data_IF_887649304231
#
_entry.id   IF_887649304231
#
_cell.length_a   1.000
_cell.length_b   1.000
_cell.length_c   1.000
_cell.angle_alpha   90.00
_cell.angle_beta   90.00
_cell.angle_gamma   90.00
#
_symmetry.space_group_name_H-M   'P 1'
#
loop_
_entity.id
_entity.type
_entity.pdbx_description
1 polymer ?
#
# COMPACT_ATOMS: atom_id res chain seq x y z
N UNK A 1 -20.68 -15.36 -2.42
CA UNK A 1 -19.31 -15.72 -2.42
C UNK A 1 -19.32 -16.74 -3.45
N UNK A 2 -19.58 -18.14 -2.59
CA UNK A 2 -19.12 -19.36 -3.68
C UNK A 2 -20.30 -19.40 -5.11
N UNK A 3 -21.40 -19.16 -5.37
CA UNK A 3 -21.91 -19.13 -6.46
C UNK A 3 -21.31 -18.18 -7.57
N UNK A 4 -20.56 -17.52 -7.34
CA UNK A 4 -19.91 -16.81 -8.65
C UNK A 4 -18.71 -17.87 -8.79
N UNK A 5 -17.98 -18.46 -7.90
CA UNK A 5 -17.08 -19.17 -8.19
C UNK A 5 -17.70 -20.76 -8.91
N UNK A 6 -18.60 -21.04 -8.98
CA UNK A 6 -19.66 -22.20 -9.37
C UNK A 6 -20.08 -22.02 -10.50
N UNK A 7 -20.03 -20.29 -11.17
CA UNK A 7 -20.79 -20.02 -12.52
C UNK A 7 -19.53 -19.73 -13.59
N UNK A 8 -17.82 -19.89 -12.87
CA UNK A 8 -16.77 -19.63 -13.39
C UNK A 8 -16.50 -20.52 -15.15
N UNK A 9 -16.11 -19.82 -15.66
CA UNK A 9 -15.44 -21.03 -16.71
C UNK A 9 -14.63 -22.39 -16.41
N UNK A 10 -14.75 -23.16 -16.68
CA UNK A 10 -14.16 -24.29 -16.26
C UNK A 10 -12.26 -24.52 -16.65
N UNK A 11 -11.80 -24.50 -15.71
CA UNK A 11 -10.49 -24.29 -15.81
C UNK A 11 -9.48 -23.04 -14.48
N UNK A 12 -10.65 -22.17 -14.68
CA UNK A 12 -10.14 -20.90 -14.05
C UNK A 12 -9.68 -20.84 -12.39
N UNK A 13 -10.75 -22.18 -12.19
CA UNK A 13 -10.51 -22.52 -10.45
C UNK A 13 -10.83 -23.73 -9.86
N UNK A 14 -9.99 -24.19 -8.99
CA UNK A 14 -9.89 -25.59 -8.59
C UNK A 14 -10.46 -25.20 -6.75
N UNK A 15 -10.45 -25.83 -6.22
CA UNK A 15 -11.96 -25.78 -5.10
C UNK A 15 -11.29 -27.11 -4.55
N UNK A 16 -10.82 -27.26 -3.45
CA UNK A 16 -10.57 -28.51 -2.35
C UNK A 16 -12.11 -28.81 -1.80
N UNK A 17 -12.77 -29.86 -1.11
CA UNK A 17 -13.20 -30.77 -0.68
C UNK A 17 -13.08 -29.60 1.01
N UNK A 18 -14.44 -29.32 2.06
CA UNK A 18 -14.13 -28.91 3.03
C UNK A 18 -12.91 -29.73 4.04
N UNK A 19 -12.31 -29.01 5.31
CA UNK A 19 -11.40 -29.87 6.16
C UNK A 19 -11.63 -29.14 7.36
N UNK A 20 -11.04 -29.96 8.51
CA UNK A 20 -10.94 -29.69 9.39
C UNK A 20 -9.82 -28.26 10.11
N UNK A 21 -10.31 -27.69 10.72
CA UNK A 21 -9.36 -26.49 11.11
C UNK A 21 -8.63 -26.18 12.29
N UNK A 22 -7.24 -25.53 12.34
CA UNK A 22 -6.55 -25.51 13.60
C UNK A 22 -7.51 -24.69 14.79
N UNK A 23 -7.61 -25.23 15.89
CA UNK A 23 -7.95 -24.53 17.20
C UNK A 23 -7.70 -22.96 16.71
N UNK A 24 -8.63 -22.09 17.71
CA UNK A 24 -8.12 -20.86 18.29
C UNK A 24 -7.59 -20.07 17.20
N UNK A 25 -8.65 -20.32 15.87
CA UNK A 25 -8.69 -19.77 14.70
C UNK A 25 -9.70 -18.55 14.60
N UNK A 26 -9.55 -17.50 13.92
CA UNK A 26 -11.00 -16.43 13.68
C UNK A 26 -11.82 -17.23 13.09
N UNK A 27 -13.44 -17.09 13.50
CA UNK A 27 -14.49 -17.39 13.22
C UNK A 27 -14.80 -17.34 11.91
N UNK A 28 -14.38 -16.32 11.25
CA UNK A 28 -14.47 -15.56 9.88
C UNK A 28 -13.36 -16.79 8.94
N UNK A 29 -12.20 -17.37 9.33
CA UNK A 29 -11.62 -17.72 8.85
C UNK A 29 -12.20 -19.37 8.53
N UNK A 30 -12.90 -20.07 9.90
CA UNK A 30 -13.12 -21.14 9.95
C UNK A 30 -14.60 -21.52 9.16
N UNK A 31 -15.25 -20.23 9.16
CA UNK A 31 -16.59 -20.49 8.09
C UNK A 31 -15.74 -20.67 6.70
N UNK A 32 -14.34 -20.07 6.38
CA UNK A 32 -14.61 -20.97 4.81
C UNK A 32 -13.71 -22.00 4.68
N UNK A 33 -13.09 -22.19 5.68
CA UNK A 33 -12.58 -23.88 5.79
C UNK A 33 -13.79 -25.00 5.77
N UNK A 34 -15.04 -24.22 6.26
CA UNK A 34 -16.02 -25.33 6.78
C UNK A 34 -16.49 -25.41 5.39
N UNK A 35 -16.42 -25.03 4.60
CA UNK A 35 -16.71 -24.67 2.80
C UNK A 35 -15.89 -25.58 1.56
N UNK A 36 -14.42 -25.32 1.97
CA UNK A 36 -13.77 -25.21 1.45
C UNK A 36 -12.37 -25.42 2.01
N UNK A 37 -11.61 -26.47 1.62
CA UNK A 37 -9.96 -27.57 2.63
C UNK A 37 -8.76 -26.35 1.49
N UNK A 38 -9.34 -25.60 0.82
CA UNK A 38 -8.38 -24.46 -0.06
C UNK A 38 -8.81 -24.05 -1.09
N UNK A 39 -8.11 -23.34 -2.23
CA UNK A 39 -8.90 -22.89 -3.08
C UNK A 39 -7.62 -21.86 -4.14
N UNK A 40 -7.62 -22.41 -5.34
CA UNK A 40 -7.03 -21.33 -6.48
C UNK A 40 -8.21 -20.80 -7.29
N UNK A 41 -8.04 -19.48 -7.47
CA UNK A 41 -8.57 -19.18 -8.80
C UNK A 41 -7.85 -18.09 -9.45
N UNK A 42 -8.92 -18.19 -10.31
CA UNK A 42 -8.03 -17.20 -11.47
C UNK A 42 -6.79 -17.49 -11.98
N UNK A 43 -6.49 -18.88 -12.25
CA UNK A 43 -5.74 -19.68 -12.96
C UNK A 43 -4.50 -19.04 -11.67
N UNK A 44 -4.43 -19.03 -10.31
CA UNK A 44 -3.79 -19.23 -9.47
C UNK A 44 -3.33 -17.48 -8.88
N UNK A 45 -3.82 -16.68 -9.53
CA UNK A 45 -4.00 -15.50 -9.09
C UNK A 45 -4.21 -15.36 -7.81
N UNK A 46 -5.32 -15.70 -7.13
CA UNK A 46 -5.98 -15.73 -6.05
C UNK A 46 -6.23 -16.85 -5.41
N UNK A 47 -5.26 -17.16 -3.90
CA UNK A 47 -5.23 -18.60 -3.24
C UNK A 47 -5.46 -18.60 -2.22
N UNK A 48 -6.30 -19.40 -1.73
CA UNK A 48 -6.27 -19.80 -0.18
C UNK A 48 -5.50 -20.88 -0.12
N UNK A 49 -4.81 -21.13 1.01
CA UNK A 49 -4.01 -22.38 1.36
C UNK A 49 -4.75 -23.10 1.89
N UNK A 50 -4.25 -24.41 2.09
CA UNK A 50 -4.90 -25.56 2.79
C UNK A 50 -4.26 -25.09 4.16
N UNK A 51 -5.47 -25.92 4.80
CA UNK A 51 -5.72 -25.88 6.21
C UNK A 51 -4.15 -26.25 7.25
N UNK A 52 -3.73 -26.75 7.00
CA UNK A 52 -2.25 -27.96 7.29
C UNK A 52 -0.84 -26.82 6.37
N UNK A 53 -1.27 -25.92 5.87
CA UNK A 53 -0.32 -24.61 5.24
C UNK A 53 -0.51 -23.44 6.08
N UNK A 54 -1.52 -23.47 7.48
CA UNK A 54 -2.10 -21.83 7.88
C UNK A 54 -0.48 -21.55 8.49
N UNK A 55 0.04 -20.65 8.75
CA UNK A 55 1.24 -20.00 9.57
C UNK A 55 0.41 -18.94 10.03
N UNK A 56 0.70 -18.91 11.13
CA UNK A 56 0.63 -17.46 12.29
C UNK A 56 2.12 -16.77 12.92
N UNK A 57 1.80 -15.91 12.63
CA UNK A 57 3.28 -14.89 12.68
C UNK A 57 2.34 -13.60 13.27
N UNK A 58 3.26 -13.02 14.56
CA UNK A 58 3.04 -11.43 14.90
C UNK A 58 1.00 -11.65 15.02
N UNK A 59 0.86 -12.21 15.36
CA UNK A 59 -0.46 -12.35 15.97
C UNK A 59 -1.73 -12.78 14.59
N UNK A 60 -0.95 -12.44 13.22
CA UNK A 60 -1.91 -12.49 12.09
C UNK A 60 -1.42 -14.39 11.62
N UNK A 61 -2.60 -14.65 11.14
CA UNK A 61 -3.11 -15.82 10.23
C UNK A 61 -2.78 -15.81 8.62
N UNK A 62 -1.63 -16.41 8.00
CA UNK A 62 -1.32 -16.24 6.55
C UNK A 62 -2.44 -17.15 5.91
N UNK A 63 -3.04 -16.76 5.41
CA UNK A 63 -4.20 -17.45 5.06
C UNK A 63 -4.52 -17.67 3.26
N UNK A 64 -3.89 -16.58 2.55
CA UNK A 64 -3.71 -16.55 1.44
C UNK A 64 -2.61 -15.92 0.44
N UNK A 65 -2.80 -15.88 -0.44
CA UNK A 65 -1.90 -15.50 -1.44
C UNK A 65 -2.88 -14.25 -2.64
N UNK A 66 -2.34 -12.99 -3.31
CA UNK A 66 -3.00 -12.26 -4.24
C UNK A 66 -2.04 -12.06 -5.36
N UNK A 67 -1.33 -12.39 -6.26
CA UNK A 67 -0.95 -11.87 -7.20
C UNK A 67 1.03 -12.46 -6.79
N UNK A 68 0.92 -13.62 -6.29
CA UNK A 68 1.99 -14.40 -5.03
C UNK A 68 2.17 -12.94 -3.58
N UNK A 69 1.35 -11.76 -3.60
CA UNK A 69 1.59 -11.22 -2.30
C UNK A 69 1.02 -11.91 -0.66
N UNK A 70 1.44 -11.87 0.29
CA UNK A 70 0.83 -12.69 1.13
C UNK A 70 -0.39 -11.72 1.70
N UNK A 71 -1.40 -12.67 1.96
CA UNK A 71 -2.68 -12.27 2.69
C UNK A 71 -2.73 -12.88 4.21
N UNK A 72 -2.74 -12.34 5.24
CA UNK A 72 -3.11 -12.37 6.44
C UNK A 72 -4.21 -11.84 7.42
N UNK A 73 -5.06 -12.30 8.49
CA UNK A 73 -6.11 -12.11 8.91
C UNK A 73 -5.49 -11.55 10.94
N UNK A 74 -5.83 -10.40 11.03
CA UNK A 74 -5.53 -10.49 12.58
C UNK A 74 -6.86 -11.59 13.53
N UNK A 75 -6.52 -11.44 14.82
CA UNK A 75 -7.81 -12.26 15.71
C UNK A 75 -8.71 -11.29 15.68
N UNK A 76 -8.80 -9.76 15.15
CA UNK A 76 -10.29 -9.47 15.02
C UNK A 76 -10.99 -9.53 13.83
N UNK A 77 -10.79 -10.05 13.06
CA UNK A 77 -10.92 -10.65 11.35
C UNK A 77 -10.67 -9.65 10.39
N UNK A 78 -9.82 -8.46 10.48
CA UNK A 78 -9.45 -7.75 9.17
C UNK A 78 -8.57 -8.51 8.59
N UNK A 79 -8.54 -8.31 7.38
CA UNK A 79 -7.31 -8.81 6.62
C UNK A 79 -6.22 -7.70 6.18
N UNK A 80 -5.14 -8.15 5.80
CA UNK A 80 -3.81 -7.41 5.57
C UNK A 80 -3.27 -7.85 4.63
N UNK A 81 -2.70 -7.25 3.99
CA UNK A 81 -1.64 -7.57 2.64
C UNK A 81 -0.33 -7.07 2.67
N UNK A 82 0.65 -7.38 2.51
CA UNK A 82 1.73 -7.34 1.75
C UNK A 82 1.46 -6.73 0.85
N UNK A 83 1.80 -5.17 0.65
CA UNK A 83 2.21 -3.84 -0.47
C UNK A 83 3.10 -3.98 -1.15
N UNK A 84 4.14 -4.77 -2.47
CA UNK A 84 5.08 -4.51 -2.93
C UNK A 84 5.51 -3.33 -3.19
N UNK A 85 4.98 -2.22 -3.49
CA UNK A 85 5.58 -1.03 -3.84
C UNK A 85 6.38 -0.16 -2.61
N UNK A 86 5.39 -0.54 -1.58
CA UNK A 86 6.48 -0.06 0.21
C UNK A 86 6.89 -1.24 0.70
N UNK A 87 6.95 -2.49 0.41
CA UNK A 87 7.06 -3.30 0.86
C UNK A 87 6.57 -3.27 2.85
N UNK A 88 5.17 -3.13 2.64
CA UNK A 88 5.18 -3.24 4.14
C UNK A 88 3.23 -3.36 4.38
N UNK A 89 2.71 -4.11 5.45
CA UNK A 89 1.65 -4.76 5.53
C UNK A 89 0.74 -3.83 5.64
N UNK A 90 -0.15 -3.31 4.80
CA UNK A 90 -1.26 -2.91 4.72
C UNK A 90 -2.76 -3.57 5.14
N UNK A 91 -3.71 -2.74 5.83
CA UNK A 91 -5.23 -2.97 6.15
C UNK A 91 -5.88 -2.96 4.41
N UNK A 92 -6.04 -4.17 4.22
CA UNK A 92 -6.42 -4.45 3.05
C UNK A 92 -8.06 -4.96 3.10
N UNK A 93 -8.56 -5.24 4.36
CA UNK A 93 -9.95 -5.25 3.82
C UNK A 93 -10.65 -5.42 5.64
N UNK A 94 -11.55 -4.67 5.95
CA UNK A 94 -12.55 -4.92 7.14
C UNK A 94 -12.69 -6.07 7.42
N UNK A 95 -13.02 -7.13 6.47
CA UNK A 95 -13.47 -8.37 7.08
C UNK A 95 -13.29 -9.10 5.63
N UNK A 96 -12.81 -11.00 6.13
CA UNK A 96 -12.55 -12.05 5.72
C UNK A 96 -13.53 -12.04 4.24
N UNK A 97 -15.16 -11.82 4.25
CA UNK A 97 -16.03 -12.24 3.57
C UNK A 97 -16.18 -11.21 2.79
N UNK A 98 -16.45 -9.43 2.82
CA UNK A 98 -16.37 -8.64 2.18
C UNK A 98 -14.93 -8.66 1.38
N UNK A 99 -13.72 -8.81 2.11
CA UNK A 99 -12.31 -8.91 1.25
C UNK A 99 -12.36 -9.74 0.19
N UNK A 100 -13.01 -11.57 0.27
CA UNK A 100 -13.15 -11.98 -0.78
C UNK A 100 -14.23 -12.06 -1.45
N UNK A 101 -15.55 -11.60 -1.64
CA UNK A 101 -16.15 -10.84 -2.09
C UNK A 101 -15.85 -10.51 -3.45
N UNK A 102 -14.76 -8.60 -2.89
CA UNK A 102 -14.34 -7.95 -3.46
C UNK A 102 -13.15 -8.30 -4.51
N UNK A 103 -12.72 -9.06 -4.36
CA UNK A 103 -11.53 -9.86 -4.87
C UNK A 103 -11.84 -11.01 -5.75
N UNK A 104 -12.71 -11.61 -5.56
CA UNK A 104 -13.86 -12.10 -6.60
C UNK A 104 -14.30 -11.18 -7.37
N UNK A 105 -14.93 -10.32 -7.69
CA UNK A 105 -15.68 -9.46 -8.27
C UNK A 105 -14.81 -8.73 -8.99
N UNK A 106 -13.64 -7.83 -8.51
CA UNK A 106 -12.58 -7.36 -8.95
C UNK A 106 -11.36 -8.64 -10.15
N UNK A 107 -11.39 -9.52 -9.90
CA UNK A 107 -10.31 -10.50 -10.85
C UNK A 107 -11.48 -11.28 -11.85
N UNK A 108 -12.81 -11.17 -11.90
CA UNK A 108 -13.65 -11.86 -12.56
C UNK A 108 -14.07 -10.79 -13.50
N UNK A 109 -13.45 -9.18 -13.60
CA UNK A 109 -13.47 -8.13 -14.59
C UNK A 109 -12.19 -8.60 -15.30
N UNK A 110 -11.37 -9.34 -15.29
CA UNK A 110 -10.24 -9.18 -15.74
C UNK A 110 -10.19 -10.40 -17.08
N UNK A 111 -11.34 -10.97 -17.10
CA UNK A 111 -12.07 -11.85 -17.81
C UNK A 111 -13.22 -12.01 -18.74
N UNK A 112 -13.48 -12.45 -20.16
CA UNK A 112 -14.47 -12.70 -20.88
C UNK A 112 -15.63 -13.71 -20.52
N UNK A 113 -16.62 -13.84 -21.19
CA UNK A 113 -17.20 -15.00 -20.76
C UNK A 113 -16.99 -16.54 -21.49
N UNK A 114 -15.22 -16.57 -22.57
CA UNK A 114 -14.63 -17.47 -22.90
C UNK A 114 -13.83 -18.06 -21.68
N UNK A 115 -13.75 -16.78 -20.54
CA UNK A 115 -12.48 -17.13 -19.59
C UNK A 115 -11.05 -16.87 -20.39
N UNK A 116 -10.87 -15.98 -21.30
CA UNK A 116 -10.04 -15.43 -21.86
C UNK A 116 -9.86 -13.96 -21.20
N UNK A 117 -8.83 -13.32 -21.10
CA UNK A 117 -8.54 -12.03 -20.55
C UNK A 117 -8.97 -10.96 -21.53
N UNK A 118 -9.90 -10.09 -21.28
CA UNK A 118 -10.96 -8.89 -21.99
C UNK A 118 -9.82 -7.94 -22.49
N UNK A 119 -10.37 -7.34 -23.74
CA UNK A 119 -9.58 -6.85 -24.82
C UNK A 119 -9.15 -5.32 -24.12
N UNK A 120 -9.62 -4.90 -23.23
CA UNK A 120 -9.95 -3.79 -22.53
C UNK A 120 -8.84 -3.56 -21.14
N UNK A 121 -7.90 -4.58 -20.87
CA UNK A 121 -7.47 -5.17 -19.89
C UNK A 121 -5.84 -4.67 -19.67
N UNK A 122 -4.83 -5.17 -20.70
CA UNK A 122 -3.78 -5.03 -20.76
C UNK A 122 -3.75 -4.39 -21.93
N UNK A 123 -2.23 -4.01 -21.80
CA UNK A 123 -1.87 -2.92 -23.28
C UNK A 123 -1.27 -3.93 -24.19
N UNK A 124 -0.35 -3.22 -25.19
CA UNK A 124 0.61 -4.13 -26.06
C UNK A 124 1.78 -4.83 -25.34
N UNK A 125 2.41 -4.14 -24.48
CA UNK A 125 3.18 -4.32 -23.40
C UNK A 125 3.06 -5.58 -22.17
N UNK A 126 1.89 -5.62 -22.11
CA UNK A 126 1.45 -6.94 -20.88
C UNK A 126 1.19 -5.82 -19.93
N UNK A 127 1.21 -4.50 -19.85
CA UNK A 127 0.84 -3.96 -18.50
C UNK A 127 -0.77 -3.61 -18.03
N UNK A 128 -1.33 -3.69 -17.21
CA UNK A 128 -2.38 -3.66 -16.65
C UNK A 128 -2.92 -2.22 -17.43
N UNK A 129 -3.93 -1.52 -18.40
CA UNK A 129 -4.34 -0.22 -18.33
C UNK A 129 -4.77 0.49 -17.17
N UNK A 130 -4.50 1.64 -16.47
CA UNK A 130 -5.29 2.26 -15.74
C UNK A 130 -6.82 2.77 -15.35
N UNK A 131 -7.40 1.91 -16.71
CA UNK A 131 -9.09 1.58 -16.17
C UNK A 131 -9.61 0.81 -16.17
N UNK A 132 -8.36 -0.50 -16.05
CA UNK A 132 -8.90 -1.85 -15.95
C UNK A 132 -8.55 -1.55 -14.35
N UNK A 133 -7.41 -1.28 -13.93
CA UNK A 133 -6.82 -0.99 -12.19
C UNK A 133 -7.63 -0.34 -11.71
N UNK A 134 -8.42 1.03 -12.09
CA UNK A 134 -9.78 1.47 -11.57
C UNK A 134 -11.16 0.67 -11.23
N UNK A 135 -11.24 -0.09 -11.93
CA UNK A 135 -12.56 -0.82 -12.08
C UNK A 135 -11.68 -1.91 -11.24
N UNK A 136 -11.37 -2.82 -11.16
CA UNK A 136 -10.95 -3.84 -10.03
C UNK A 136 -10.73 -3.35 -8.64
N UNK A 137 -10.07 -1.90 -8.58
CA UNK A 137 -10.34 -1.55 -7.07
C UNK A 137 -11.82 -0.56 -6.48
N UNK A 138 -12.55 -0.58 -7.66
CA UNK A 138 -14.00 0.33 -7.40
C UNK A 138 -14.79 -0.94 -7.57
N UNK A 139 -14.49 -2.38 -7.27
CA UNK A 139 -15.23 -3.80 -7.27
C UNK A 139 -14.52 -4.07 -5.64
N UNK A 140 -13.46 -3.77 -5.16
CA UNK A 140 -13.16 -3.62 -4.25
C UNK A 140 -14.08 -3.22 -2.73
N UNK A 141 -14.31 -1.84 -3.34
CA UNK A 141 -14.77 -0.99 -2.13
C UNK A 141 -16.02 -1.13 -2.61
N UNK A 142 -16.76 -1.96 -3.36
CA UNK A 142 -18.19 -1.65 -3.98
C UNK A 142 -18.57 -2.92 -2.70
N UNK A 143 -17.66 -4.11 -2.27
CA UNK A 143 -18.27 -5.00 -0.87
C UNK A 143 -18.06 -5.11 -0.02
N UNK A 144 -16.56 -3.72 0.12
CA UNK A 144 -15.74 -3.49 1.50
C UNK A 144 -15.23 -1.79 1.47
N UNK A 145 -16.61 -1.23 1.60
CA UNK A 145 -16.35 0.65 1.34
C UNK A 145 -15.66 1.08 2.13
N UNK A 146 -15.24 0.47 3.39
CA UNK A 146 -14.01 0.91 4.31
C UNK A 146 -12.64 0.22 4.33
N UNK A 147 -12.66 -0.49 3.68
CA UNK A 147 -10.55 -1.18 3.82
C UNK A 147 -10.21 0.47 3.13
N UNK A 148 -9.37 0.29 3.76
CA UNK A 148 -8.33 1.63 3.40
C UNK A 148 -7.47 0.91 1.82
N UNK A 149 -6.42 0.02 2.59
CA UNK A 149 -5.61 0.02 0.97
C UNK A 149 -6.11 -0.05 -0.23
N UNK A 150 -7.52 -0.83 -0.96
CA UNK A 150 -8.31 -0.63 -2.07
C UNK A 150 -8.57 0.70 -2.55
N UNK A 151 -8.67 1.75 -1.65
CA UNK A 151 -8.82 3.03 -1.06
C UNK A 151 -7.78 3.79 -1.56
N UNK A 152 -6.62 3.79 -0.90
CA UNK A 152 -5.63 4.38 -0.94
C UNK A 152 -4.89 3.83 -2.25
N UNK A 153 -4.53 2.56 -2.88
CA UNK A 153 -4.14 2.15 -4.21
C UNK A 153 -5.01 3.24 -5.26
N UNK A 154 -6.58 3.18 -4.60
CA UNK A 154 -7.28 4.06 -6.27
C UNK A 154 -6.67 5.71 -5.75
N UNK A 155 -6.57 6.10 -4.64
CA UNK A 155 -6.16 7.61 -4.74
C UNK A 155 -5.05 7.89 -5.39
N UNK A 156 -3.80 6.47 -5.57
CA UNK A 156 -2.54 6.56 -6.15
C UNK A 156 -2.73 6.96 -7.52
N UNK A 157 -3.72 5.84 -7.94
CA UNK A 157 -3.93 5.73 -9.64
C UNK A 157 -4.41 7.58 -9.94
N UNK A 158 -5.10 8.08 -9.36
CA UNK A 158 -5.82 9.73 -9.13
C UNK A 158 -4.73 10.27 -9.58
N UNK A 159 -3.75 10.16 -8.58
CA UNK A 159 -2.52 10.80 -8.24
C UNK A 159 -1.76 10.86 -9.82
N UNK A 160 -1.43 9.77 -9.97
CA UNK A 160 -1.00 9.16 -11.72
C UNK A 160 -1.65 10.20 -12.82
N UNK A 161 -2.63 10.23 -12.80
CA UNK A 161 -3.37 10.27 -13.62
C UNK A 161 -4.05 11.96 -13.51
N UNK A 162 -3.13 12.63 -13.16
CA UNK A 162 -3.15 14.41 -12.15
C UNK A 162 -4.74 14.92 -11.56
N UNK A 163 -5.27 13.71 -10.70
CA UNK A 163 -6.65 14.45 -10.54
C UNK A 163 -6.69 14.62 -8.85
N UNK A 164 -5.37 15.21 -8.99
CA UNK A 164 -5.61 15.85 -7.24
C UNK A 164 -6.52 15.82 -6.22
N UNK A 165 -7.68 16.68 -6.83
CA UNK A 165 -9.16 16.34 -6.08
C UNK A 165 -9.55 15.55 -5.81
N UNK A 166 -9.64 14.54 -6.49
CA UNK A 166 -10.28 13.28 -6.44
C UNK A 166 -9.40 12.22 -5.46
N UNK A 167 -8.33 12.35 -5.36
CA UNK A 167 -7.54 11.87 -4.90
C UNK A 167 -7.37 11.95 -3.40
N UNK A 168 -7.71 13.05 -3.13
CA UNK A 168 -7.43 13.99 -1.55
C UNK A 168 -8.72 12.99 -1.56
N UNK A 169 -10.30 13.12 -1.92
CA UNK A 169 -11.64 12.93 -0.92
C UNK A 169 -11.21 11.60 -1.02
N UNK A 170 -10.59 10.70 -1.27
CA UNK A 170 -10.31 9.54 -1.74
C UNK A 170 -9.89 8.89 0.01
N UNK A 171 -8.24 10.29 -0.15
CA UNK A 171 -6.91 9.73 1.24
C UNK A 171 -7.93 10.56 1.98
N UNK A 172 -8.54 11.51 2.25
CA UNK A 172 -8.94 11.54 3.78
C UNK A 172 -10.48 10.70 4.23
N UNK A 173 -10.88 9.89 2.78
CA UNK A 173 -11.83 8.53 3.66
C UNK A 173 -11.09 7.71 4.56
N UNK A 174 -9.57 7.78 3.73
CA UNK A 174 -8.79 6.26 4.20
C UNK A 174 -8.19 6.58 6.05
N UNK A 175 -7.69 7.92 5.68
CA UNK A 175 -7.35 8.21 7.45
C UNK A 175 -8.59 8.35 8.20
N UNK A 176 -9.63 8.92 7.46
CA UNK A 176 -10.70 9.10 8.71
C UNK A 176 -11.39 7.33 8.82
N UNK A 177 -11.09 6.87 8.07
CA UNK A 177 -11.49 5.10 8.28
C UNK A 177 -10.80 4.18 9.07
N UNK A 178 -9.35 4.53 8.98
CA UNK A 178 -7.72 4.26 9.37
C UNK A 178 -6.60 5.32 10.10
N UNK A 179 -7.18 5.76 11.05
CA UNK A 179 -6.32 7.38 11.34
C UNK A 179 -4.44 7.18 11.87
N UNK A 180 -4.24 5.56 11.63
CA UNK A 180 -3.12 5.31 11.91
C UNK A 180 -2.27 5.29 10.44
N UNK A 181 -2.74 5.00 9.48
CA UNK A 181 -2.36 4.56 7.96
C UNK A 181 -1.76 5.81 7.43
N UNK A 182 -0.18 5.56 8.15
CA UNK A 182 1.51 6.70 7.81
C UNK A 182 1.08 6.81 6.37
N UNK A 183 1.11 5.94 5.61
CA UNK A 183 1.41 6.56 3.53
C UNK A 183 0.10 7.28 3.28
N UNK A 184 -1.04 6.98 3.63
CA UNK A 184 -2.28 7.55 3.39
C UNK A 184 -2.02 9.49 3.79
N UNK A 185 -1.77 9.42 5.25
CA UNK A 185 -1.04 10.49 5.61
C UNK A 185 -0.18 11.62 4.78
N UNK A 186 0.99 10.72 4.37
CA UNK A 186 1.65 11.22 3.54
C UNK A 186 1.72 11.63 2.14
N UNK A 187 0.77 10.73 1.70
CA UNK A 187 0.35 11.05 0.46
C UNK A 187 -0.35 12.37 0.01
N UNK A 188 -1.59 12.77 0.93
CA UNK A 188 -2.57 13.60 1.33
C UNK A 188 -1.60 15.10 1.64
N UNK A 189 -0.23 15.11 2.65
CA UNK A 189 0.31 15.97 2.41
C UNK A 189 1.08 16.45 1.02
N UNK A 190 1.33 15.05 0.03
CA UNK A 190 1.71 15.18 -1.29
C UNK A 190 1.24 16.10 -2.17
N UNK A 191 -0.59 15.84 -1.94
CA UNK A 191 -1.79 16.41 -3.05
C UNK A 191 -1.74 17.96 -1.98
N UNK A 192 -1.46 17.97 -0.99
CA UNK A 192 -1.43 19.89 -0.27
C UNK A 192 -0.51 20.50 -0.60
N UNK A 193 1.07 19.85 -0.50
CA UNK A 193 2.08 20.38 -1.38
C UNK A 193 1.45 21.06 -2.78
N UNK A 194 1.32 19.74 -3.34
CA UNK A 194 0.95 20.35 -4.84
C UNK A 194 0.11 21.10 -5.10
N UNK A 195 -0.85 21.56 -4.34
CA UNK A 195 -1.90 22.52 -4.15
C UNK A 195 -1.36 23.93 -3.46
N UNK A 196 -0.15 23.83 -3.19
CA UNK A 196 0.58 24.80 -2.43
C UNK A 196 -0.03 25.22 -1.17
N UNK A 197 -0.77 24.16 -0.48
CA UNK A 197 -1.25 24.71 0.86
C UNK A 197 -0.40 24.15 1.98
N UNK A 198 0.59 25.42 1.94
CA UNK A 198 1.60 24.23 2.68
C UNK A 198 1.69 24.20 4.58
N UNK A 199 1.02 24.80 5.07
CA UNK A 199 0.54 24.63 6.06
C UNK A 199 -0.31 23.06 6.66
N UNK A 200 -1.07 22.86 5.81
CA UNK A 200 -1.96 21.53 5.29
C UNK A 200 -1.09 20.33 5.43
N UNK A 201 0.05 20.49 4.48
CA UNK A 201 0.92 19.63 4.07
C UNK A 201 1.61 19.14 5.15
N UNK A 202 2.46 20.08 6.10
CA UNK A 202 3.18 20.31 6.87
C UNK A 202 2.56 19.64 8.08
N UNK A 203 0.72 20.08 8.70
CA UNK A 203 0.17 19.14 9.33
C UNK A 203 -0.12 17.70 9.39
N UNK A 204 -0.36 17.61 8.00
CA UNK A 204 -0.65 16.16 7.47
C UNK A 204 1.07 15.13 7.87
N UNK A 205 1.91 15.62 7.04
CA UNK A 205 3.32 15.06 6.97
C UNK A 205 3.29 15.00 8.86
N UNK A 206 3.19 15.63 9.35
CA UNK A 206 3.18 15.63 10.93
C UNK A 206 2.20 14.17 11.55
N UNK A 207 1.03 13.95 10.87
CA UNK A 207 0.68 12.87 11.23
C UNK A 207 0.76 12.26 10.61
N UNK A 208 1.79 11.82 9.62
CA UNK A 208 2.22 10.73 9.07
C UNK A 208 3.33 10.36 9.95
N UNK A 209 3.58 11.03 10.10
CA UNK A 209 5.33 11.06 11.29
C UNK A 209 4.91 10.36 12.79
N UNK A 210 4.03 10.69 13.07
CA UNK A 210 3.32 10.29 14.42
C UNK A 210 2.57 9.35 14.57
N UNK A 211 2.03 8.95 13.08
CA UNK A 211 1.17 7.61 12.97
C UNK A 211 1.90 6.88 13.32
N UNK A 212 3.61 6.47 12.63
CA UNK A 212 4.52 5.82 11.88
C UNK A 212 5.00 5.36 13.29
N UNK A 213 5.47 6.80 14.12
CA UNK A 213 6.12 6.10 15.00
C UNK A 213 4.83 5.81 16.40
N UNK A 214 3.96 5.98 16.64
CA UNK A 214 2.92 5.19 17.23
C UNK A 214 2.86 3.93 17.04
N UNK A 215 2.85 3.31 15.96
CA UNK A 215 2.71 2.26 15.21
C UNK A 215 4.03 1.48 15.40
N UNK A 216 5.38 1.89 16.13
CA UNK A 216 6.24 1.58 15.55
C UNK A 216 7.32 1.27 14.30
N UNK A 217 6.43 1.79 13.63
CA UNK A 217 6.77 1.24 11.87
C UNK A 217 8.11 1.04 11.57
N UNK A 218 8.71 0.24 10.68
CA UNK A 218 10.12 -0.06 10.46
C UNK A 218 10.41 1.29 9.98
N UNK A 219 9.82 2.12 9.19
CA UNK A 219 10.23 3.46 8.30
C UNK A 219 9.70 4.78 9.11
N UNK A 220 9.34 4.70 10.12
CA UNK A 220 8.95 5.93 11.28
C UNK A 220 10.18 7.03 11.07
N UNK A 221 11.34 6.77 10.71
CA UNK A 221 12.65 7.85 10.63
C UNK A 221 12.60 8.43 9.08
N UNK A 222 11.59 7.67 8.05
CA UNK A 222 11.78 8.34 6.58
C UNK A 222 9.97 9.53 6.88
N UNK A 223 9.03 8.98 7.79
CA UNK A 223 8.20 10.02 7.63
C UNK A 223 8.85 11.28 8.23
N UNK A 224 9.32 11.24 9.60
CA UNK A 224 9.88 12.44 9.37
C UNK A 224 10.90 13.01 9.30
N UNK A 225 11.85 12.18 8.08
CA UNK A 225 12.41 13.25 7.26
C UNK A 225 11.71 14.08 6.12
N UNK A 226 10.43 13.13 5.77
CA UNK A 226 9.92 14.03 4.49
C UNK A 226 8.84 15.33 5.23
N UNK A 227 8.32 15.11 7.24
CA UNK A 227 7.95 16.39 7.59
C UNK A 227 8.74 17.29 7.87
N UNK A 228 10.24 16.98 7.79
CA UNK A 228 11.36 17.77 8.00
C UNK A 228 11.37 18.58 6.44
N UNK A 229 11.47 17.51 5.30
CA UNK A 229 11.93 18.25 4.73
C UNK A 229 10.64 19.28 3.84
N UNK A 230 9.36 19.65 4.46
CA UNK A 230 8.29 20.69 4.21
C UNK A 230 8.44 21.36 5.48
N UNK A 231 9.34 21.02 6.23
CA UNK A 231 9.18 22.28 7.27
C UNK A 231 10.17 22.99 6.39
N UNK A 232 11.24 22.70 5.99
CA UNK A 232 12.06 23.47 4.98
C UNK A 232 11.86 24.61 4.07
N UNK A 233 10.35 23.98 3.40
CA UNK A 233 9.18 25.02 2.42
C UNK A 233 8.43 25.93 3.27
N UNK A 234 7.71 25.37 4.21
CA UNK A 234 7.27 25.98 5.40
C UNK A 234 8.29 27.47 5.91
N UNK A 235 9.39 27.37 6.13
CA UNK A 235 10.56 28.15 7.04
C UNK A 235 10.16 28.21 8.29
N UNK A 236 10.00 26.89 9.05
CA UNK A 236 9.68 26.11 10.31
C UNK A 236 10.86 25.42 10.21
N UNK A 237 11.44 26.48 11.14
CA UNK A 237 13.12 25.56 11.69
C UNK A 237 12.91 25.16 13.01
N UNK A 238 12.02 25.56 13.66
CA UNK A 238 11.94 24.36 15.44
C UNK A 238 11.29 23.08 14.66
N UNK A 239 10.09 22.88 13.51
CA UNK A 239 9.38 21.53 13.05
C UNK A 239 10.59 20.89 12.61
N UNK A 240 11.53 21.65 11.65
CA UNK A 240 12.40 21.10 10.82
C UNK A 240 13.62 20.52 12.03
N UNK A 241 14.17 20.94 12.59
CA UNK A 241 15.18 20.72 13.83
C UNK A 241 14.56 19.56 14.46
N UNK A 242 13.43 19.31 15.26
CA UNK A 242 12.66 18.08 15.86
C UNK A 242 12.75 17.10 14.90
N UNK A 243 11.74 17.61 13.79
CA UNK A 243 12.05 16.04 12.67
C UNK A 243 13.17 15.71 12.21
N UNK A 244 14.26 16.58 11.99
CA UNK A 244 15.38 15.76 11.57
C UNK A 244 16.10 15.26 12.43
N UNK A 245 16.18 15.78 14.07
CA UNK A 245 16.58 14.60 15.15
C UNK A 245 15.61 13.57 15.28
N UNK A 246 14.76 12.78 15.30
CA UNK A 246 13.82 12.08 15.11
C UNK A 246 14.06 11.36 13.72
N UNK A 247 14.51 11.65 12.71
CA UNK A 247 14.53 10.90 11.46
C UNK A 247 16.05 10.33 11.93
N UNK A 248 17.17 11.24 12.44
CA UNK A 248 18.42 10.50 12.78
C UNK A 248 18.64 9.48 13.59
N UNK A 249 17.54 9.50 14.51
CA UNK A 249 17.50 8.28 15.76
C UNK A 249 16.71 7.40 15.62
N UNK A 250 15.27 7.85 14.43
CA UNK A 250 14.45 6.45 14.27
C UNK A 250 14.90 5.54 13.04
N UNK A 251 15.98 6.00 12.00
CA UNK A 251 17.05 5.47 10.49
C UNK A 251 17.77 6.08 10.48
N UNK A 252 19.08 5.13 11.33
CA UNK A 252 19.91 6.01 11.83
C UNK A 252 20.75 5.02 9.81
N UNK A 253 20.25 4.25 9.07
CA UNK A 253 21.10 3.91 7.78
C UNK A 253 20.41 5.01 6.46
N UNK A 254 19.26 6.04 7.02
CA UNK A 254 18.31 6.40 6.08
C UNK A 254 19.36 7.27 5.10
N UNK A 255 20.37 8.32 5.73
CA UNK A 255 21.47 8.90 4.99
C UNK A 255 21.92 8.16 4.27
N UNK A 256 22.70 6.84 4.29
CA UNK A 256 23.01 6.09 3.44
C UNK A 256 22.10 5.82 2.26
N UNK A 257 21.19 5.30 2.55
CA UNK A 257 20.31 4.62 1.96
C UNK A 257 19.57 6.11 0.69
N UNK A 258 19.33 6.93 1.17
CA UNK A 258 19.20 7.89 0.63
C UNK A 258 20.38 8.31 -0.76
N UNK A 259 21.39 8.36 -0.59
CA UNK A 259 22.41 8.96 -0.74
C UNK A 259 23.08 7.96 -2.32
N UNK A 260 22.99 7.08 -1.90
CA UNK A 260 23.06 5.41 -2.72
C UNK A 260 21.77 5.77 -3.86
N UNK A 261 20.48 5.41 -3.49
CA UNK A 261 19.60 6.03 -4.69
C UNK A 261 19.73 7.28 -5.06
N UNK A 262 19.83 8.33 -4.62
CA UNK A 262 20.15 9.82 -5.51
C UNK A 262 21.61 9.31 -6.58
N UNK A 263 22.37 8.40 -6.25
CA UNK A 263 23.40 8.64 -7.02
C UNK A 263 22.89 7.63 -8.21
N UNK A 264 22.02 6.52 -7.66
CA UNK A 264 21.52 5.60 -8.47
C UNK A 264 20.66 6.55 -9.71
N UNK A 265 19.65 7.26 -9.40
CA UNK A 265 18.82 7.90 -10.72
C UNK A 265 19.52 9.06 -11.14
N UNK A 266 20.96 9.59 -10.64
CA UNK A 266 21.94 10.30 -11.42
C UNK A 266 22.17 9.95 -12.56
N UNK A 267 22.82 8.43 -12.62
CA UNK A 267 23.18 7.43 -12.98
C UNK A 267 22.09 6.94 -14.37
N UNK A 268 21.10 7.01 -13.76
CA UNK A 268 19.99 6.33 -14.44
C UNK A 268 19.29 8.07 -15.73
N UNK A 269 20.06 9.46 -15.41
CA UNK A 269 19.54 10.52 -15.90
C UNK A 269 18.36 11.03 -15.44
N UNK A 270 17.87 10.14 -14.50
CA UNK A 270 16.65 10.86 -13.26
C UNK A 270 16.90 11.71 -12.63
N UNK A 271 17.24 13.15 -13.01
CA UNK A 271 17.97 14.30 -12.06
C UNK A 271 16.03 14.61 -11.32
N UNK A 272 15.53 14.95 -11.53
CA UNK A 272 14.01 15.39 -11.10
C UNK A 272 14.08 14.41 -9.54
N UNK A 273 14.08 12.85 -9.98
CA UNK A 273 14.01 11.87 -8.25
C UNK A 273 15.14 12.14 -7.61
N UNK A 274 16.30 12.40 -7.80
CA UNK A 274 17.68 12.50 -7.40
C UNK A 274 17.64 13.76 -6.69
N UNK A 275 17.02 15.25 -7.34
CA UNK A 275 17.02 16.36 -6.75
C UNK A 275 16.11 16.21 -5.56
N UNK A 276 14.81 15.45 -5.77
CA UNK A 276 13.74 15.17 -4.83
C UNK A 276 14.67 14.25 -3.13
N UNK A 277 15.45 13.31 -3.53
CA UNK A 277 16.06 12.80 -2.37
C UNK A 277 16.88 13.70 -1.74
N UNK A 278 17.95 14.81 -2.46
CA UNK A 278 18.69 15.52 -1.95
C UNK A 278 18.02 16.62 -1.33
N UNK A 279 16.94 16.74 -1.68
CA UNK A 279 16.03 17.92 -0.94
C UNK A 279 15.92 17.40 0.78
N UNK A 280 15.68 16.04 0.96
CA UNK A 280 15.06 15.51 2.15
C UNK A 280 16.54 15.24 2.45
N UNK A 281 17.67 14.92 2.00
CA UNK A 281 19.27 14.73 2.95
C UNK A 281 19.40 16.10 3.51
N UNK A 282 19.26 17.09 2.49
CA UNK A 282 19.46 18.58 2.99
C UNK A 282 18.46 19.34 4.60
N UNK A 283 17.39 18.41 3.90
CA UNK A 283 16.20 18.81 5.32
C UNK A 283 16.83 18.46 6.71
N UNK A 284 17.11 16.90 6.37
CA UNK A 284 18.00 16.61 7.67
C UNK A 284 19.16 17.22 8.23
N UNK A 285 20.14 16.65 7.13
CA UNK A 285 21.63 17.02 7.27
C UNK A 285 21.94 17.71 6.57
N UNK A 286 21.72 18.94 6.91
CA UNK A 286 22.67 20.13 6.04
C UNK A 286 23.60 20.15 6.00
N UNK A 287 24.57 19.88 6.99
CA UNK A 287 26.03 19.98 7.07
C UNK A 287 26.92 18.95 6.60
N UNK A 288 26.17 18.00 5.99
CA UNK A 288 27.14 16.60 6.02
C UNK A 288 27.60 16.73 4.80
N UNK A 289 29.37 16.63 4.69
CA UNK A 289 29.68 16.64 3.62
C UNK A 289 29.40 15.60 2.62
N UNK A 290 28.80 14.45 2.95
CA UNK A 290 28.54 13.29 1.39
C UNK A 290 27.15 14.58 0.84
N UNK A 291 26.55 14.96 1.76
CA UNK A 291 25.28 15.65 1.30
C UNK A 291 25.54 17.02 0.43
N UNK A 292 26.96 17.58 0.93
CA UNK A 292 27.14 18.34 -0.23
C UNK A 292 27.62 18.54 -1.01
N UNK A 293 28.43 17.09 -1.17
CA UNK A 293 29.27 16.69 -2.37
C UNK A 293 28.60 16.11 -3.24
N UNK A 294 27.39 15.54 -2.92
CA UNK A 294 26.04 15.12 -3.84
C UNK A 294 25.17 16.49 -4.30
N UNK A 295 24.60 17.53 -3.49
CA UNK A 295 24.32 18.79 -3.92
C UNK A 295 25.24 19.68 -5.19
N UNK A 296 26.74 19.42 -5.19
CA UNK A 296 27.94 19.78 -6.42
C UNK A 296 27.41 19.32 -7.37
N UNK A 297 27.40 17.87 -7.60
CA UNK A 297 26.82 16.87 -8.74
C UNK A 297 25.70 17.04 -9.43
N UNK A 298 24.75 17.82 -8.52
CA UNK A 298 23.39 18.13 -9.31
C UNK A 298 23.67 18.90 -9.76
N UNK A 299 23.84 20.16 -9.56
CA UNK A 299 23.76 21.46 -10.26
C UNK A 299 24.64 21.49 -11.52
#
# INVERSE_FOLDING_TARGET
MFAAIDKATPGLHDVDPPADVPPGMPESLTEIYARCGGMRLFLDVLEIVAPDELERDNGHWRFATVDGDAVSVDDTGRVWRVDPSIEDEVHDGTRIDRWLAGQLDALALLYDDDGEFADDVFDEDGEMLPAARERQLRAQLARDKHAPAPRWRLAQLLLESDDDAKARDELEQVVADDPVFAWAWLDLARVSERLGETQTALDEARMAAEAAEGAQHPQAGYFWAQLARLAVRANDELVRAEAATKASLLAPDLKRAQIEGARERLAAGDTASAQGLLDLLRAVWPRDLEVLQLAQQLR
#
